data_IF_997675582901
#
_entry.id   IF_997675582901
#
_cell.length_a   1.000
_cell.length_b   1.000
_cell.length_c   1.000
_cell.angle_alpha   90.00
_cell.angle_beta   90.00
_cell.angle_gamma   90.00
#
_symmetry.space_group_name_H-M   'P 1'
#
loop_
_entity.id
_entity.type
_entity.pdbx_description
1 polymer ?
#
# COMPACT_ATOMS: atom_id res chain seq x y z
N UNK A 1 29.11 16.48 34.62
CA UNK A 1 28.44 15.43 35.38
C UNK A 1 26.68 15.85 34.61
N UNK A 2 26.39 14.76 34.00
CA UNK A 2 25.12 14.36 34.14
C UNK A 2 23.98 14.18 34.68
N UNK A 3 23.19 15.36 35.16
CA UNK A 3 22.08 14.73 35.88
C UNK A 3 21.17 13.83 35.79
N UNK A 4 20.76 13.04 37.15
CA UNK A 4 20.08 11.92 37.10
C UNK A 4 18.63 12.14 36.62
N UNK A 5 18.34 13.91 36.45
CA UNK A 5 17.09 13.94 36.08
C UNK A 5 16.88 14.33 34.41
N UNK A 6 18.06 14.63 33.89
CA UNK A 6 18.50 14.41 32.52
C UNK A 6 18.63 13.17 31.55
N UNK A 7 19.04 11.92 32.87
CA UNK A 7 18.67 10.86 32.00
C UNK A 7 17.88 10.47 32.03
N UNK A 8 16.47 10.66 33.14
CA UNK A 8 15.06 10.33 33.23
C UNK A 8 14.52 10.91 31.66
N UNK A 9 14.89 12.27 31.83
CA UNK A 9 13.92 12.60 30.60
C UNK A 9 14.39 12.59 29.18
N UNK A 10 15.85 12.32 28.74
CA UNK A 10 16.28 11.64 27.81
C UNK A 10 15.52 10.27 27.51
N UNK A 11 15.19 9.32 28.48
CA UNK A 11 14.78 7.81 28.28
C UNK A 11 13.34 7.89 28.11
N UNK A 12 12.46 9.36 28.52
CA UNK A 12 11.03 9.60 27.87
C UNK A 12 10.93 9.84 26.50
N UNK A 13 11.85 10.85 26.49
CA UNK A 13 12.05 11.32 25.05
C UNK A 13 12.29 10.06 23.64
N UNK A 14 13.36 9.07 24.30
CA UNK A 14 14.00 8.11 22.98
C UNK A 14 12.52 6.91 23.01
N UNK A 15 11.87 6.67 24.44
CA UNK A 15 10.62 6.02 25.04
C UNK A 15 9.55 6.80 23.66
N UNK A 16 9.30 7.84 23.67
CA UNK A 16 8.22 8.45 23.31
C UNK A 16 8.53 8.58 21.65
N UNK A 17 9.64 8.77 20.94
CA UNK A 17 9.81 8.76 19.74
C UNK A 17 9.59 7.40 19.41
N UNK A 18 10.36 6.61 19.70
CA UNK A 18 9.93 5.14 19.66
C UNK A 18 8.50 4.72 18.92
N UNK A 19 7.89 4.92 20.52
CA UNK A 19 6.36 4.26 20.03
C UNK A 19 5.60 5.10 18.94
N UNK A 20 5.91 6.48 18.39
CA UNK A 20 5.62 7.14 17.51
C UNK A 20 5.70 6.61 15.96
N UNK A 21 6.66 5.73 15.84
CA UNK A 21 7.33 5.60 14.47
C UNK A 21 6.61 4.17 14.12
N UNK A 22 5.82 3.17 14.98
CA UNK A 22 4.75 1.90 15.10
C UNK A 22 3.41 2.62 14.31
N UNK A 23 3.26 4.04 14.33
CA UNK A 23 1.83 4.49 13.42
C UNK A 23 1.84 4.80 12.13
N UNK A 24 3.15 4.97 11.71
CA UNK A 24 3.56 5.27 10.20
C UNK A 24 3.36 3.93 9.63
N UNK A 25 2.34 3.62 9.18
CA UNK A 25 2.56 2.31 7.88
C UNK A 25 2.17 3.61 6.64
N UNK A 26 3.88 2.96 6.11
CA UNK A 26 3.99 3.35 5.03
C UNK A 26 2.99 2.39 3.83
N UNK A 27 2.56 3.54 3.12
CA UNK A 27 1.76 2.53 2.10
C UNK A 27 2.31 2.34 1.14
N UNK A 28 3.50 2.40 0.54
CA UNK A 28 4.20 2.01 -0.19
C UNK A 28 3.95 2.76 -1.76
N UNK A 29 4.58 2.59 -2.81
CA UNK A 29 4.15 2.98 -4.25
C UNK A 29 3.82 1.54 -4.39
N UNK A 30 2.27 1.65 -5.51
CA UNK A 30 2.00 0.33 -6.12
C UNK A 30 2.53 0.87 -7.44
N UNK A 31 3.65 -0.31 -8.19
CA UNK A 31 3.88 -0.17 -9.46
C UNK A 31 3.81 -1.81 -10.34
N UNK A 32 3.36 -1.93 -11.49
CA UNK A 32 3.44 -3.36 -11.78
C UNK A 32 3.61 -2.79 -13.46
N UNK A 33 4.62 -3.11 -13.68
CA UNK A 33 4.93 -3.17 -15.25
C UNK A 33 4.65 -4.19 -16.24
N UNK A 34 3.86 -5.13 -15.59
CA UNK A 34 3.60 -6.87 -16.51
C UNK A 34 4.80 -7.75 -17.06
N UNK A 35 6.01 -6.95 -16.85
CA UNK A 35 7.34 -7.87 -17.64
C UNK A 35 7.48 -9.40 -17.42
N UNK A 36 6.49 -9.57 -16.13
CA UNK A 36 6.77 -10.93 -15.84
C UNK A 36 5.36 -11.71 -16.57
N UNK A 37 4.27 -11.12 -17.17
CA UNK A 37 3.55 -11.65 -17.85
C UNK A 37 2.14 -12.01 -16.34
N UNK A 38 2.83 -11.89 -15.43
CA UNK A 38 1.81 -12.11 -13.91
C UNK A 38 0.85 -10.52 -13.80
N UNK A 39 -0.18 -10.86 -13.31
CA UNK A 39 -0.98 -9.60 -13.03
C UNK A 39 -0.92 -9.32 -11.30
N UNK A 40 0.63 -9.52 -10.63
CA UNK A 40 0.80 -9.42 -9.06
C UNK A 40 0.28 -8.39 -8.69
N UNK A 41 -0.43 -8.57 -7.07
CA UNK A 41 -1.36 -7.55 -6.35
C UNK A 41 -2.84 -6.89 -7.11
N UNK A 42 -3.25 -7.41 -8.43
CA UNK A 42 -4.64 -7.66 -9.20
C UNK A 42 -4.95 -8.37 -8.85
N UNK A 43 -6.39 -7.96 -8.46
CA UNK A 43 -7.59 -8.82 -8.14
C UNK A 43 -8.99 -8.98 -8.90
N UNK A 44 -8.90 -9.32 -10.22
CA UNK A 44 -10.09 -9.83 -10.77
C UNK A 44 -11.33 -9.79 -10.07
N UNK A 45 -12.74 -8.85 -10.44
CA UNK A 45 -14.01 -9.39 -10.23
C UNK A 45 -15.17 -9.58 -10.86
N UNK A 46 -14.68 -9.40 -11.98
CA UNK A 46 -15.54 -9.18 -13.35
C UNK A 46 -14.92 -9.01 -15.03
N UNK A 47 -15.14 -9.38 -15.90
CA UNK A 47 -14.45 -9.48 -17.21
C UNK A 47 -13.17 -10.48 -18.05
N UNK A 48 -13.15 -10.63 -18.69
CA UNK A 48 -11.93 -11.08 -19.13
C UNK A 48 -10.80 -9.63 -19.07
N UNK A 49 -9.79 -10.46 -18.63
CA UNK A 49 -8.59 -9.59 -19.13
C UNK A 49 -7.21 -10.14 -18.97
N UNK A 50 -6.15 -9.46 -19.80
CA UNK A 50 -5.07 -10.01 -20.53
C UNK A 50 -3.90 -9.04 -20.38
N UNK A 51 -2.33 -9.13 -20.15
CA UNK A 51 -1.56 -8.62 -20.36
C UNK A 51 -1.04 -8.85 -21.75
N UNK A 52 -1.21 -6.81 -22.34
CA UNK A 52 -0.81 -6.91 -23.51
C UNK A 52 0.35 -5.04 -23.50
N UNK A 53 0.71 -5.26 -24.53
CA UNK A 53 1.91 -3.92 -24.54
C UNK A 53 2.32 -3.44 -23.41
N UNK A 54 3.19 -4.23 -22.09
CA UNK A 54 3.00 -3.55 -20.92
C UNK A 54 1.87 -3.13 -20.04
N UNK A 55 1.03 -3.84 -20.43
CA UNK A 55 -0.30 -3.14 -19.29
C UNK A 55 -1.36 -4.45 -19.40
N UNK A 56 -2.26 -4.42 -18.30
CA UNK A 56 -2.82 -5.06 -18.19
C UNK A 56 -4.71 -4.65 -18.52
N UNK A 57 -4.94 -5.31 -20.01
CA UNK A 57 -6.35 -4.49 -20.80
C UNK A 57 -7.67 -5.98 -20.36
N UNK A 58 -8.33 -4.60 -20.20
CA UNK A 58 -9.60 -5.26 -20.10
C UNK A 58 -9.88 -5.78 -21.79
N UNK A 59 -10.28 -7.69 -21.21
CA UNK A 59 -11.36 -7.84 -23.23
C UNK A 59 -12.90 -8.03 -22.53
N UNK A 60 -13.62 -7.30 -23.74
CA UNK A 60 -14.88 -7.18 -23.78
C UNK A 60 -14.93 -7.92 -25.21
N UNK A 61 -15.46 -9.77 -24.22
CA UNK A 61 -15.85 -10.94 -24.81
C UNK A 61 -17.18 -10.98 -24.15
N UNK A 62 -18.70 -10.23 -25.08
CA UNK A 62 -19.75 -10.14 -25.01
C UNK A 62 -20.72 -9.20 -23.95
N UNK A 63 -18.96 -8.14 -23.72
CA UNK A 63 -20.30 -6.95 -23.09
C UNK A 63 -20.33 -6.94 -21.24
N UNK A 64 -19.83 -8.18 -21.03
CA UNK A 64 -20.02 -8.58 -19.33
C UNK A 64 -19.21 -6.87 -18.80
N UNK A 65 -19.87 -6.40 -17.51
CA UNK A 65 -19.20 -5.42 -16.66
C UNK A 65 -18.04 -6.07 -16.16
N UNK A 66 -16.66 -5.41 -16.31
CA UNK A 66 -15.57 -5.93 -15.94
C UNK A 66 -14.80 -5.38 -14.74
N UNK A 67 -14.62 -5.77 -14.08
CA UNK A 67 -13.77 -4.59 -12.84
C UNK A 67 -12.65 -5.54 -12.23
N UNK A 68 -11.37 -4.73 -12.01
CA UNK A 68 -10.03 -5.35 -11.62
C UNK A 68 -9.83 -4.08 -10.36
N UNK A 69 -9.79 -4.82 -9.01
CA UNK A 69 -9.38 -4.46 -7.88
C UNK A 69 -7.66 -3.91 -7.68
N UNK A 70 -7.18 -3.21 -7.30
CA UNK A 70 -5.98 -2.86 -6.71
C UNK A 70 -6.08 -3.02 -5.61
N UNK A 71 -5.04 -2.64 -4.92
CA UNK A 71 -4.02 -2.79 -3.23
C UNK A 71 -4.39 -3.37 -2.10
N UNK A 72 -3.98 -3.06 -1.37
CA UNK A 72 -4.11 -3.45 0.20
C UNK A 72 -5.71 -3.20 0.96
N UNK A 73 -6.10 -4.19 1.56
CA UNK A 73 -7.35 -3.78 2.37
C UNK A 73 -7.24 -2.54 3.80
N UNK A 74 -5.23 -2.62 3.67
CA UNK A 74 -5.12 -1.56 5.02
C UNK A 74 -5.12 -0.41 4.05
N UNK A 75 -4.98 -0.31 3.00
CA UNK A 75 -5.26 1.06 2.32
C UNK A 75 -6.97 2.09 2.81
N UNK A 76 -6.83 2.82 3.21
CA UNK A 76 -7.62 3.46 4.17
C UNK A 76 -8.30 4.53 3.12
N UNK A 77 -9.43 4.46 3.14
CA UNK A 77 -9.72 6.11 2.55
C UNK A 77 -9.45 7.25 3.24
N UNK A 78 -8.88 7.66 2.33
CA UNK A 78 -7.78 9.66 2.50
C UNK A 78 -9.46 10.12 3.36
N UNK A 79 -9.55 10.16 4.95
CA UNK A 79 -10.03 10.89 5.45
C UNK A 79 -9.30 12.25 5.13
N UNK A 80 -10.61 13.06 4.01
CA UNK A 80 -9.96 14.38 3.64
C UNK A 80 -10.96 15.19 4.76
N UNK A 81 -9.87 15.80 6.08
CA UNK A 81 -10.23 16.26 7.20
C UNK A 81 -10.47 17.92 6.65
#
# INVERSE_FOLDING_TARGET
MISQRSIRVLHFLVVAVLSMTTLTVWSGTFVDDFNNNKPDGWKKVGGTWKIKDGGYHGVEPNSVEGAVLIGDPKWGARLFH
#
